data_IF_977834106477
#
_entry.id   IF_977834106477
#
_cell.length_a   1.000
_cell.length_b   1.000
_cell.length_c   1.000
_cell.angle_alpha   90.00
_cell.angle_beta   90.00
_cell.angle_gamma   90.00
#
_symmetry.space_group_name_H-M   'P 1'
#
loop_
_entity.id
_entity.type
_entity.pdbx_description
1 polymer ?
#
# COMPACT_ATOMS: atom_id res chain seq x y z
N UNK A 1 15.09 23.21 9.63
CA UNK A 1 15.90 21.61 8.90
C UNK A 1 15.46 21.31 7.96
N UNK A 2 16.23 21.35 6.86
CA UNK A 2 15.99 21.08 5.35
C UNK A 2 16.44 19.73 5.55
N UNK A 3 15.02 18.93 4.82
CA UNK A 3 14.94 17.33 4.74
C UNK A 3 15.62 16.77 3.49
N UNK A 4 16.76 16.17 3.77
CA UNK A 4 17.36 15.14 2.47
C UNK A 4 16.75 14.08 2.13
N UNK A 5 15.96 13.48 2.97
CA UNK A 5 15.49 12.45 2.83
C UNK A 5 15.20 11.90 0.88
N UNK A 6 14.64 13.04 -0.11
CA UNK A 6 15.05 13.19 -1.38
C UNK A 6 16.29 12.72 -1.53
N UNK A 7 17.09 13.47 -1.89
CA UNK A 7 18.43 13.31 -2.56
C UNK A 7 18.81 11.74 -1.58
N UNK A 8 18.53 11.58 -0.55
CA UNK A 8 18.92 9.84 0.09
C UNK A 8 18.43 9.04 -1.00
N UNK A 9 16.85 8.82 -1.08
CA UNK A 9 16.42 8.05 -1.95
C UNK A 9 16.48 7.71 -3.29
N UNK A 10 17.05 9.04 -3.50
CA UNK A 10 17.82 9.14 -5.33
C UNK A 10 19.53 8.77 -5.24
N UNK A 11 20.03 9.03 -4.26
CA UNK A 11 21.21 8.34 -3.84
C UNK A 11 21.14 6.92 -3.68
N UNK A 12 20.62 6.33 -3.19
CA UNK A 12 20.26 5.00 -2.72
C UNK A 12 19.61 3.84 -3.57
N UNK A 13 19.07 4.81 -4.72
CA UNK A 13 18.64 4.44 -6.41
C UNK A 13 19.97 4.00 -6.85
N UNK A 14 20.81 5.06 -7.18
CA UNK A 14 21.91 4.90 -8.22
C UNK A 14 23.05 4.47 -7.10
N UNK A 15 23.16 4.03 -6.21
CA UNK A 15 24.30 3.34 -5.22
C UNK A 15 24.78 2.12 -6.77
N UNK A 16 26.00 2.35 -6.15
CA UNK A 16 26.97 1.58 -7.29
C UNK A 16 26.74 1.23 -8.38
N UNK A 17 25.80 2.52 -9.12
CA UNK A 17 25.52 2.62 -10.48
C UNK A 17 26.30 3.92 -11.30
N UNK A 18 26.30 4.80 -10.34
CA UNK A 18 26.32 6.36 -10.82
C UNK A 18 27.25 7.02 -9.62
N UNK A 19 28.47 7.48 -10.72
CA UNK A 19 29.54 8.48 -9.23
C UNK A 19 29.91 9.88 -10.31
N UNK A 20 30.45 10.78 -9.28
CA UNK A 20 30.46 11.88 -9.84
C UNK A 20 31.40 12.24 -11.40
N UNK A 21 31.68 11.17 -11.93
CA UNK A 21 32.72 11.13 -13.06
C UNK A 21 32.39 9.74 -14.08
N UNK A 22 31.01 9.74 -14.05
CA UNK A 22 30.20 8.96 -14.90
C UNK A 22 29.87 9.77 -16.33
N UNK A 23 30.22 9.99 -17.50
CA UNK A 23 30.18 10.40 -18.52
C UNK A 23 28.44 10.14 -18.86
N UNK A 24 27.81 11.13 -19.03
CA UNK A 24 26.22 11.19 -20.26
C UNK A 24 26.26 9.92 -20.49
N UNK A 25 26.85 9.79 -21.51
CA UNK A 25 26.31 8.83 -22.63
C UNK A 25 26.51 7.37 -21.20
N UNK A 26 27.17 7.15 -20.45
CA UNK A 26 27.68 6.19 -19.67
C UNK A 26 26.48 5.94 -18.52
N UNK A 27 25.71 7.28 -18.16
CA UNK A 27 24.80 7.40 -17.14
C UNK A 27 23.48 6.82 -18.18
N UNK A 28 23.27 7.21 -19.23
CA UNK A 28 21.81 6.02 -19.79
C UNK A 28 22.15 5.00 -19.57
N UNK A 29 22.88 4.00 -20.19
CA UNK A 29 23.54 2.86 -19.45
C UNK A 29 23.13 2.29 -17.95
N UNK A 30 24.05 3.05 -17.47
CA UNK A 30 23.42 2.66 -16.06
C UNK A 30 22.60 2.94 -15.70
N UNK A 31 21.46 4.03 -15.23
CA UNK A 31 20.17 4.01 -15.43
C UNK A 31 19.59 3.32 -15.94
N UNK A 32 19.77 2.35 -17.25
CA UNK A 32 18.53 1.38 -17.70
C UNK A 32 18.97 0.57 -16.65
N UNK A 33 20.46 -0.10 -16.58
CA UNK A 33 20.70 -1.23 -15.19
C UNK A 33 20.34 -0.99 -13.99
N UNK A 34 20.17 0.14 -13.18
CA UNK A 34 19.47 0.37 -12.34
C UNK A 34 18.01 0.29 -12.03
N UNK A 35 17.36 0.80 -13.23
CA UNK A 35 16.14 0.38 -13.58
C UNK A 35 15.55 -1.21 -13.65
N UNK A 36 16.36 -1.97 -14.30
CA UNK A 36 16.42 -3.57 -14.06
C UNK A 36 16.77 -4.03 -13.31
N UNK A 37 17.41 -3.47 -12.26
CA UNK A 37 17.99 -4.19 -10.95
C UNK A 37 16.46 -4.07 -10.46
N UNK A 38 16.09 -2.99 -9.95
CA UNK A 38 15.16 -2.19 -9.20
C UNK A 38 13.65 -3.33 -9.89
N UNK A 39 13.47 -3.29 -11.30
CA UNK A 39 12.56 -4.24 -11.33
C UNK A 39 12.38 -5.63 -10.97
N UNK A 40 13.64 -5.92 -11.41
CA UNK A 40 13.92 -7.47 -11.11
C UNK A 40 13.53 -7.87 -8.79
N UNK A 41 14.46 -7.09 -8.29
CA UNK A 41 14.14 -7.01 -7.37
C UNK A 41 12.74 -6.93 -6.62
N UNK A 42 11.82 -5.54 -7.05
CA UNK A 42 10.70 -6.02 -7.21
C UNK A 42 9.92 -7.28 -7.60
N UNK A 43 10.31 -7.98 -8.30
CA UNK A 43 10.15 -9.01 -8.79
C UNK A 43 9.96 -10.31 -7.82
N UNK A 44 11.39 -10.17 -7.60
CA UNK A 44 11.90 -11.51 -6.71
C UNK A 44 11.46 -11.36 -5.49
N UNK A 45 10.82 -10.34 -4.91
CA UNK A 45 9.93 -9.83 -3.68
C UNK A 45 8.97 -10.23 -3.85
N UNK A 46 8.10 -9.94 -4.80
CA UNK A 46 6.54 -10.47 -5.52
C UNK A 46 6.56 -11.77 -5.61
N UNK A 47 6.82 -12.38 -5.87
CA UNK A 47 7.43 -13.78 -6.52
C UNK A 47 7.74 -14.90 -5.18
N UNK A 48 8.84 -14.25 -4.66
CA UNK A 48 8.66 -15.18 -3.03
C UNK A 48 7.47 -14.41 -2.08
N UNK A 49 6.67 -13.51 -2.90
CA UNK A 49 5.61 -13.43 -1.68
C UNK A 49 4.13 -14.33 -1.96
N UNK A 50 4.67 -14.01 -3.24
CA UNK A 50 3.35 -15.01 -3.71
C UNK A 50 3.46 -16.48 -3.53
N UNK A 51 4.76 -16.86 -3.37
CA UNK A 51 5.06 -18.64 -2.59
C UNK A 51 4.53 -18.74 -1.38
N UNK A 52 4.15 -16.97 -0.55
CA UNK A 52 3.79 -17.56 1.16
C UNK A 52 2.58 -16.29 0.31
N UNK A 53 1.24 -16.41 0.00
CA UNK A 53 0.24 -15.77 -0.07
C UNK A 53 -0.23 -15.13 2.02
N UNK A 54 0.19 -14.16 2.25
CA UNK A 54 -0.08 -13.33 3.52
C UNK A 54 -1.68 -13.97 4.02
N UNK A 55 -2.20 -14.93 4.93
CA UNK A 55 -3.46 -15.10 4.95
C UNK A 55 -4.20 -14.36 5.84
N UNK A 56 -5.18 -13.30 5.71
CA UNK A 56 -6.16 -12.92 6.12
C UNK A 56 -5.77 -12.96 7.81
N UNK A 57 -5.86 -12.28 8.92
CA UNK A 57 -5.96 -12.21 10.39
C UNK A 57 -7.69 -12.62 10.67
N UNK A 58 -8.42 -11.68 10.09
CA UNK A 58 -9.55 -11.38 10.32
C UNK A 58 -10.11 -12.09 9.57
N UNK A 59 -12.04 -12.07 9.97
CA UNK A 59 -12.96 -12.84 8.82
C UNK A 59 -13.75 -11.87 8.26
N UNK A 60 -13.11 -10.13 8.31
CA UNK A 60 -13.87 -9.24 7.45
C UNK A 60 -13.63 -9.40 5.94
N UNK A 61 -14.79 -8.94 5.12
CA UNK A 61 -14.88 -9.25 3.22
C UNK A 61 -14.12 -8.39 3.06
N UNK A 62 -13.69 -6.92 3.86
CA UNK A 62 -12.88 -5.91 3.20
C UNK A 62 -11.59 -6.51 2.88
N UNK A 63 -10.95 -7.27 3.67
CA UNK A 63 -9.35 -7.84 4.19
C UNK A 63 -9.47 -8.89 3.33
N UNK A 64 -10.35 -9.53 2.42
CA UNK A 64 -9.81 -10.27 1.53
C UNK A 64 -10.02 -9.74 0.37
N UNK A 65 -11.01 -8.63 0.09
CA UNK A 65 -10.76 -7.98 -0.99
C UNK A 65 -9.51 -7.01 -1.15
N UNK A 66 -8.98 -6.46 -0.22
CA UNK A 66 -7.25 -6.63 0.01
C UNK A 66 -5.93 -7.29 -0.62
N UNK A 67 -6.41 -8.25 0.26
CA UNK A 67 -5.86 -9.98 -0.32
C UNK A 67 -5.83 -9.87 -1.57
N UNK A 68 -6.95 -9.99 -2.11
CA UNK A 68 -6.64 -10.06 -3.42
C UNK A 68 -6.47 -8.88 -4.27
N UNK A 69 -6.16 -8.20 -4.41
CA UNK A 69 -5.68 -6.64 -5.11
C UNK A 69 -4.44 -6.43 -4.82
N UNK A 70 -3.95 -6.17 -3.77
CA UNK A 70 -3.33 -5.20 -3.24
C UNK A 70 -1.92 -6.01 -3.71
N UNK A 71 -0.86 -5.20 -3.23
CA UNK A 71 0.45 -5.93 -3.26
C UNK A 71 0.74 -6.48 -2.11
N UNK A 72 1.44 -7.55 -1.78
CA UNK A 72 1.80 -8.00 -0.34
C UNK A 72 1.97 -6.72 0.80
N UNK A 73 3.31 -6.19 0.31
CA UNK A 73 3.94 -4.81 1.25
C UNK A 73 2.39 -4.29 1.45
N UNK A 74 1.78 -3.54 0.62
CA UNK A 74 0.51 -2.96 1.11
C UNK A 74 -0.45 -3.43 2.13
N UNK A 75 -1.12 -4.79 1.48
CA UNK A 75 -1.75 -5.60 2.05
C UNK A 75 -1.83 -5.04 3.65
N UNK A 76 -0.42 -5.48 3.93
CA UNK A 76 0.16 -5.94 5.16
C UNK A 76 -0.16 -4.20 6.04
N UNK A 77 0.36 -3.59 5.36
CA UNK A 77 -0.03 -2.15 5.95
C UNK A 77 -1.38 -1.91 6.38
N UNK A 78 -2.52 -2.73 5.34
CA UNK A 78 -3.72 -2.58 5.52
C UNK A 78 -4.35 -3.60 6.69
N UNK A 79 -3.32 -4.44 6.76
CA UNK A 79 -3.81 -5.19 7.76
C UNK A 79 -3.83 -5.21 9.44
N UNK A 80 -2.48 -4.20 9.49
CA UNK A 80 -2.13 -3.25 10.40
C UNK A 80 -3.47 -2.34 10.96
N UNK A 81 -3.94 -1.94 10.26
CA UNK A 81 -4.92 -0.91 10.61
C UNK A 81 -6.10 -1.73 11.07
N UNK A 82 -6.42 -2.87 10.50
CA UNK A 82 -7.74 -3.67 10.19
C UNK A 82 -7.58 -4.03 12.08
N UNK A 83 -6.12 -4.23 12.32
CA UNK A 83 -5.73 -5.38 13.93
C UNK A 83 -6.02 -3.64 14.91
N UNK A 84 -5.72 -2.51 14.22
CA UNK A 84 -5.35 -1.52 14.71
C UNK A 84 -6.74 -0.93 15.50
N UNK A 85 -8.22 -1.78 14.53
CA UNK A 85 -8.94 -1.26 14.82
C UNK A 85 -9.04 -1.82 16.22
N UNK A 86 -9.16 -2.85 16.70
CA UNK A 86 -9.26 -2.95 17.86
C UNK A 86 -9.61 -2.28 19.26
N UNK A 87 -8.40 -1.14 19.05
CA UNK A 87 -8.21 -0.52 19.78
C UNK A 87 -9.05 0.94 19.78
N UNK A 88 -9.85 0.80 18.70
CA UNK A 88 -11.01 1.86 18.55
C UNK A 88 -12.35 1.69 19.00
N UNK A 89 -12.85 2.57 19.73
CA UNK A 89 -14.71 2.68 19.83
C UNK A 89 -15.33 3.69 19.47
N UNK A 90 -16.59 3.76 19.50
CA UNK A 90 -17.39 4.61 18.47
C UNK A 90 -18.04 5.06 19.89
N UNK A 91 -17.62 6.66 20.47
CA UNK A 91 -18.52 7.30 21.56
C UNK A 91 -19.21 7.61 21.37
N UNK A 92 -19.68 8.61 19.97
CA UNK A 92 -20.93 9.30 19.70
C UNK A 92 -21.12 9.13 18.20
N UNK A 93 -22.15 9.42 18.00
CA UNK A 93 -23.01 9.66 16.08
C UNK A 93 -23.78 11.17 16.21
N UNK A 94 -23.27 11.52 15.51
CA UNK A 94 -24.19 12.97 14.99
C UNK A 94 -24.15 13.35 13.52
N UNK A 95 -25.75 13.68 13.24
CA UNK A 95 -26.33 13.35 12.50
C UNK A 95 -26.69 14.68 11.91
N UNK A 96 -25.61 15.59 11.54
CA UNK A 96 -25.73 17.27 11.34
C UNK A 96 -26.78 17.38 9.81
N UNK A 97 -26.83 16.16 9.19
CA UNK A 97 -27.77 16.32 7.73
C UNK A 97 -27.93 15.43 7.42
N UNK A 98 -29.17 15.31 6.87
CA UNK A 98 -29.68 13.79 6.34
C UNK A 98 -28.51 12.99 5.28
N UNK A 99 -27.69 13.30 5.10
CA UNK A 99 -26.55 13.02 3.81
C UNK A 99 -25.77 12.46 4.62
N UNK A 100 -24.68 13.27 5.87
CA UNK A 100 -23.72 13.61 6.32
C UNK A 100 -23.80 13.15 8.21
N UNK A 101 -23.17 11.65 8.31
CA UNK A 101 -23.05 11.17 9.56
C UNK A 101 -21.90 11.53 10.39
N UNK A 102 -21.45 11.70 11.51
CA UNK A 102 -20.26 12.24 12.08
C UNK A 102 -20.01 11.37 13.19
N UNK A 103 -19.01 10.86 13.34
CA UNK A 103 -18.20 9.86 14.83
C UNK A 103 -17.71 10.35 15.18
N UNK A 104 -17.77 10.26 16.54
CA UNK A 104 -16.24 10.31 17.39
C UNK A 104 -15.62 9.24 17.43
N UNK A 105 -14.53 8.97 17.19
CA UNK A 105 -13.62 7.24 17.45
C UNK A 105 -12.62 7.91 18.61
N UNK A 106 -13.00 6.90 19.58
CA UNK A 106 -11.47 6.80 20.19
C UNK A 106 -10.89 5.86 19.98
N UNK A 107 -9.64 5.98 20.23
CA UNK A 107 -8.39 5.52 20.02
C UNK A 107 -7.62 5.58 21.18
N UNK A 108 -7.64 4.24 21.80
CA UNK A 108 -6.54 3.96 22.87
C UNK A 108 -5.48 3.66 22.67
N UNK A 109 -4.02 4.84 23.01
CA UNK A 109 -2.92 4.70 22.72
C UNK A 109 -2.59 4.41 23.52
N UNK A 110 -1.79 3.24 23.82
CA UNK A 110 -0.18 3.00 24.94
C UNK A 110 0.75 3.52 24.20
N UNK A 111 1.87 3.99 25.08
CA UNK A 111 2.87 4.00 25.09
C UNK A 111 3.16 4.49 26.36
N UNK A 112 4.94 3.42 26.34
CA UNK A 112 5.88 4.16 27.74
C UNK A 112 4.95 3.80 29.06
N UNK A 113 3.88 2.87 29.14
CA UNK A 113 3.08 2.83 30.45
C UNK A 113 1.57 4.47 30.96
N UNK A 114 1.78 4.87 29.67
CA UNK A 114 0.69 5.71 29.63
C UNK A 114 -0.52 5.41 28.46
N UNK A 115 -1.26 5.62 29.48
CA UNK A 115 -2.96 5.02 29.13
C UNK A 115 -4.01 6.25 28.35
N UNK A 116 -3.70 7.06 27.16
CA UNK A 116 -3.69 8.35 26.79
C UNK A 116 -4.94 7.47 25.71
N UNK A 117 -5.90 8.23 25.63
CA UNK A 117 -7.58 8.40 24.59
C UNK A 117 -6.82 9.79 23.93
N UNK A 118 -7.31 8.91 22.27
CA UNK A 118 -7.47 10.17 21.71
C UNK A 118 -8.42 10.24 20.53
N UNK A 119 -9.11 10.75 20.34
CA UNK A 119 -10.25 11.26 19.59
C UNK A 119 -10.29 11.78 18.52
N UNK A 120 -11.06 11.07 17.33
CA UNK A 120 -10.72 11.40 15.59
C UNK A 120 -12.02 11.85 15.42
N UNK A 121 -12.61 12.23 14.30
CA UNK A 121 -13.64 12.35 14.06
C UNK A 121 -13.56 11.93 12.28
N UNK A 122 -14.95 11.03 11.78
CA UNK A 122 -14.93 10.16 10.58
C UNK A 122 -16.14 11.12 10.53
N UNK A 123 -16.40 11.18 9.28
CA UNK A 123 -17.44 11.61 8.91
C UNK A 123 -18.17 10.40 7.59
N UNK A 124 -19.24 10.08 7.70
CA UNK A 124 -19.84 8.93 6.82
C UNK A 124 -20.85 9.64 5.91
N UNK A 125 -20.52 9.64 4.31
CA UNK A 125 -21.85 10.14 3.53
C UNK A 125 -22.15 8.55 2.94
N UNK A 126 -23.77 8.88 3.02
CA UNK A 126 -24.22 7.23 3.27
C UNK A 126 -24.61 6.53 1.70
N UNK A 127 -25.13 7.84 0.87
CA UNK A 127 -25.20 7.83 -0.47
C UNK A 127 -24.08 7.45 -1.40
N UNK A 128 -23.28 8.40 -1.31
CA UNK A 128 -21.52 7.81 -1.75
C UNK A 128 -20.82 7.29 -1.31
N UNK A 129 -21.32 6.77 0.57
CA UNK A 129 -20.06 6.03 0.83
C UNK A 129 -18.58 6.96 0.75
N UNK A 130 -18.68 8.37 1.45
CA UNK A 130 -17.76 8.71 0.79
C UNK A 130 -17.11 9.07 2.84
N UNK A 131 -15.52 8.99 3.05
CA UNK A 131 -15.32 8.81 3.86
C UNK A 131 -14.19 9.96 4.31
N UNK A 132 -14.77 10.61 5.32
CA UNK A 132 -13.52 11.76 6.09
C UNK A 132 -13.19 11.32 7.12
N UNK A 133 -11.73 11.26 7.56
CA UNK A 133 -10.78 10.97 8.69
C UNK A 133 -10.00 12.19 9.11
N UNK A 134 -10.36 12.60 10.52
CA UNK A 134 -9.18 13.73 10.93
C UNK A 134 -7.84 12.92 11.32
N UNK A 135 -7.67 12.01 10.77
CA UNK A 135 -6.17 11.21 10.82
C UNK A 135 -5.57 11.45 9.47
N UNK A 136 -6.29 11.85 8.36
CA UNK A 136 -5.66 11.91 7.16
C UNK A 136 -4.67 10.85 6.20
N UNK A 137 -5.18 9.98 6.79
CA UNK A 137 -4.08 8.66 6.57
C UNK A 137 -4.52 7.67 5.12
N UNK A 138 -5.50 8.16 4.85
CA UNK A 138 -5.95 8.45 3.19
C UNK A 138 -5.37 9.21 2.30
N UNK A 139 -4.55 10.65 2.43
CA UNK A 139 -4.54 11.77 2.07
C UNK A 139 -2.92 11.61 1.68
N UNK A 140 -2.51 11.31 3.17
CA UNK A 140 -1.32 11.01 3.45
C UNK A 140 -0.08 9.79 2.68
N UNK A 141 -0.91 8.34 2.62
CA UNK A 141 -0.45 7.24 2.66
C UNK A 141 -1.58 6.44 1.58
N UNK A 142 -2.59 6.49 0.62
CA UNK A 142 -3.88 6.24 0.53
C UNK A 142 -4.29 4.59 0.79
N UNK A 143 -4.02 4.68 2.18
CA UNK A 143 -4.59 3.09 2.95
C UNK A 143 -5.89 4.22 3.83
N UNK A 144 -7.06 3.21 3.71
CA UNK A 144 -7.88 3.36 4.87
C UNK A 144 -7.71 3.07 6.52
N UNK A 145 -7.52 4.43 7.09
CA UNK A 145 -7.16 3.92 9.36
C UNK A 145 -8.10 3.17 9.53
N UNK A 146 -7.63 2.81 10.60
CA UNK A 146 -8.68 1.90 11.80
C UNK A 146 -9.91 2.71 11.92
N UNK A 147 -10.14 3.87 12.01
CA UNK A 147 -10.92 5.05 12.51
C UNK A 147 -11.72 4.70 11.50
N UNK A 148 -11.76 4.94 10.51
CA UNK A 148 -12.62 4.75 9.06
C UNK A 148 -13.21 3.38 9.14
N UNK A 149 -12.37 2.24 9.33
CA UNK A 149 -12.59 1.06 9.32
C UNK A 149 -13.64 0.62 10.23
N UNK A 150 -13.29 1.26 11.40
CA UNK A 150 -14.18 1.13 13.04
C UNK A 150 -16.16 1.57 12.19
N UNK A 151 -15.76 2.85 11.69
CA UNK A 151 -17.04 3.15 10.90
C UNK A 151 -17.55 2.32 9.82
N UNK A 152 -16.96 2.20 9.29
CA UNK A 152 -17.82 1.11 7.96
C UNK A 152 -18.44 0.10 8.68
N UNK A 153 -17.75 -0.88 9.62
CA UNK A 153 -18.30 -2.02 10.25
C UNK A 153 -19.13 -1.34 10.79
N UNK A 154 -19.35 -0.33 11.37
CA UNK A 154 -20.39 0.04 12.17
C UNK A 154 -21.75 0.36 11.50
N UNK A 155 -21.48 1.11 10.23
CA UNK A 155 -22.52 0.76 9.24
C UNK A 155 -22.74 -0.18 8.30
N UNK A 156 -22.57 -1.43 8.46
CA UNK A 156 -22.78 -2.93 8.40
C UNK A 156 -22.17 -2.69 6.32
N UNK A 157 -20.93 -2.05 6.32
CA UNK A 157 -20.25 -1.93 5.16
C UNK A 157 -19.39 -2.91 5.09
N UNK A 158 -19.42 -4.07 4.34
CA UNK A 158 -18.88 -5.32 4.57
C UNK A 158 -17.38 -5.15 3.24
N UNK A 159 -17.73 -4.65 2.70
CA UNK A 159 -16.84 -4.24 1.43
C UNK A 159 -16.43 -2.74 1.11
N UNK A 160 -15.41 -2.61 0.53
CA UNK A 160 -14.64 -1.33 0.39
C UNK A 160 -14.92 -1.11 -0.89
N UNK A 161 -15.21 0.33 -1.15
CA UNK A 161 -15.78 1.34 -2.54
C UNK A 161 -14.29 1.68 -3.14
N UNK A 162 -14.52 1.23 -4.23
CA UNK A 162 -13.16 1.13 -5.25
C UNK A 162 -12.60 2.66 -5.12
N UNK A 163 -13.26 3.65 -5.18
CA UNK A 163 -12.80 5.06 -5.02
C UNK A 163 -11.20 4.66 -3.75
N UNK A 164 -11.93 4.03 -2.80
CA UNK A 164 -10.47 3.76 -1.79
C UNK A 164 -9.65 2.95 -2.33
N UNK A 165 -9.69 1.99 -3.45
CA UNK A 165 -8.89 1.03 -3.78
C UNK A 165 -7.77 1.72 -5.09
N UNK A 166 -6.81 2.15 -4.60
CA UNK A 166 -6.13 2.91 -5.70
C UNK A 166 -5.02 1.84 -6.13
N UNK A 167 -5.15 2.41 -7.48
CA UNK A 167 -4.53 1.39 -8.78
C UNK A 167 -2.80 1.65 -8.26
N UNK A 168 -2.57 2.46 -7.85
CA UNK A 168 -0.74 2.42 -7.70
C UNK A 168 -0.77 0.86 -6.72
N UNK A 169 -1.29 1.21 -5.76
CA UNK A 169 -1.66 -0.32 -4.68
C UNK A 169 -1.70 -1.58 -5.19
N UNK A 170 -2.35 -1.86 -6.68
CA UNK A 170 -2.60 -2.78 -6.89
C UNK A 170 -1.66 -3.67 -7.76
N UNK A 171 -1.84 -5.17 -7.29
CA UNK A 171 -0.89 -5.76 -7.99
C UNK A 171 -1.11 -6.43 -9.86
N UNK A 172 -2.48 -7.02 -10.02
CA UNK A 172 -3.05 -7.09 -11.32
C UNK A 172 -2.95 -5.48 -12.43
N UNK A 173 -2.00 -4.49 -11.89
CA UNK A 173 -1.46 -3.41 -12.67
C UNK A 173 -0.22 -3.61 -12.81
N UNK A 174 0.12 -4.06 -14.37
CA UNK A 174 1.51 -3.73 -14.94
C UNK A 174 1.92 -2.83 -15.62
N UNK A 175 2.79 -1.89 -14.55
CA UNK A 175 3.58 -0.36 -14.82
C UNK A 175 3.98 -0.57 -15.88
N UNK A 176 4.37 0.94 -16.37
CA UNK A 176 5.09 1.44 -17.66
C UNK A 176 6.53 0.98 -17.26
N UNK A 177 7.21 1.06 -16.41
CA UNK A 177 8.55 0.66 -15.94
C UNK A 177 9.24 -0.87 -15.77
N UNK A 178 7.70 -1.45 -15.54
CA UNK A 178 7.82 -2.98 -15.39
C UNK A 178 7.61 -3.17 -17.32
N UNK A 179 7.43 -2.46 -18.19
CA UNK A 179 7.32 -3.10 -19.53
C UNK A 179 8.27 -2.72 -20.06
N UNK A 180 9.52 -2.09 -19.60
CA UNK A 180 10.85 -1.85 -20.26
C UNK A 180 11.57 -3.31 -20.62
N UNK A 181 11.29 -3.65 -22.08
CA UNK A 181 11.93 -4.84 -22.71
C UNK A 181 13.21 -4.78 -22.48
N UNK A 182 13.24 -5.73 -21.42
CA UNK A 182 14.90 -5.45 -21.30
C UNK A 182 15.31 -6.82 -22.03
N UNK A 183 15.99 -6.33 -23.53
CA UNK A 183 16.74 -7.47 -24.58
C UNK A 183 17.53 -8.24 -23.68
N UNK A 184 16.92 -9.45 -23.77
CA UNK A 184 17.78 -10.61 -22.67
C UNK A 184 18.41 -11.02 -23.58
N UNK A 185 19.49 -10.73 -24.37
CA UNK A 185 20.44 -11.37 -25.63
C UNK A 185 21.32 -11.94 -25.05
N UNK A 186 21.76 -12.05 -23.18
CA UNK A 186 22.43 -12.80 -23.40
C UNK A 186 22.01 -13.65 -21.37
N UNK A 187 21.00 -13.79 -21.32
CA UNK A 187 20.54 -15.21 -20.38
C UNK A 187 20.90 -16.36 -21.11
N UNK A 188 21.80 -17.09 -20.56
CA UNK A 188 21.48 -18.73 -20.89
C UNK A 188 20.32 -18.96 -20.07
N UNK A 189 19.13 -19.56 -21.29
CA UNK A 189 18.30 -19.61 -20.54
C UNK A 189 18.66 -21.02 -19.74
N UNK A 190 17.91 -21.32 -18.66
CA UNK A 190 18.24 -22.75 -18.00
C UNK A 190 17.20 -23.69 -18.37
N UNK A 191 17.61 -24.48 -18.39
CA UNK A 191 16.50 -25.14 -19.10
C UNK A 191 14.99 -25.45 -18.36
N UNK A 192 14.81 -25.21 -17.26
CA UNK A 192 13.46 -24.37 -16.44
C UNK A 192 12.82 -23.37 -17.02
N UNK A 193 13.58 -22.16 -17.35
CA UNK A 193 13.17 -21.21 -18.11
C UNK A 193 12.03 -21.99 -19.56
N UNK A 194 12.73 -22.62 -20.61
CA UNK A 194 12.32 -22.95 -21.38
C UNK A 194 10.95 -24.02 -21.34
N UNK A 195 10.62 -24.63 -20.04
CA UNK A 195 9.75 -25.60 -20.17
C UNK A 195 8.57 -24.84 -19.26
N UNK A 196 8.58 -23.11 -19.23
CA UNK A 196 7.48 -22.49 -18.77
C UNK A 196 7.06 -22.10 -20.38
N UNK A 197 7.71 -22.02 -21.33
CA UNK A 197 7.21 -21.33 -22.60
C UNK A 197 6.90 -21.94 -23.36
N UNK A 198 6.43 -23.25 -23.05
CA UNK A 198 6.09 -24.38 -24.05
C UNK A 198 4.94 -24.45 -23.20
N UNK A 199 4.11 -24.06 -21.71
CA UNK A 199 3.08 -24.54 -21.03
C UNK A 199 1.95 -22.96 -21.25
N UNK A 200 2.83 -22.04 -21.93
CA UNK A 200 1.92 -21.14 -22.07
C UNK A 200 0.81 -20.68 -23.50
#
# INVERSE_FOLDING_TARGET
MSTTQRSESMNAFFDGYVHSKTLLKQFVEQYERALRSKVEKEFQANFRSFSQMVSCTTAFEMEKQFQAVYTIPKFKEVQQELIGKVYCDIVSENTNDHFWTTYDVREHVVYEEHRNNKTFHVSLRRDSCELICSCHLFEYRGIICRHAITVLIRNDITTMPDRYILRRWRRDVSRAHTRVVVNCNGLVSTPEHLRYDDMC
#
